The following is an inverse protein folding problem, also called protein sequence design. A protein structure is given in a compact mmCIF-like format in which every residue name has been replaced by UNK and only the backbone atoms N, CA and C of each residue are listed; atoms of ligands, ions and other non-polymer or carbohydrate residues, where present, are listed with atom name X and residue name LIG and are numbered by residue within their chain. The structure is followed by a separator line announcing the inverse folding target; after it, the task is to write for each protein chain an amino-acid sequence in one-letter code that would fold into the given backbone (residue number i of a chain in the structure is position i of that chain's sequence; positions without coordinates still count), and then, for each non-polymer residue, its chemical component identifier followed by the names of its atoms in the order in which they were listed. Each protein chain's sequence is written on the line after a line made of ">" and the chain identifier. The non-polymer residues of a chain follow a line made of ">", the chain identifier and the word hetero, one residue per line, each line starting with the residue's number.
data_IF_954031562754
#
_entry.id   IF_954031562754
#
_cell.length_a   1.000
_cell.length_b   1.000
_cell.length_c   1.000
_cell.angle_alpha   90.00
_cell.angle_beta   90.00
_cell.angle_gamma   90.00
#
_symmetry.space_group_name_H-M   'P 1'
#
loop_
_entity.id
_entity.type
_entity.pdbx_description
1 polymer ?
#
# COMPACT_ATOMS: atom_id res chain seq x y z
N UNK A 1 6.11 2.54 9.78
CA UNK A 1 5.83 3.33 8.38
C UNK A 1 5.33 2.51 7.07
N UNK A 2 4.10 2.19 7.33
CA UNK A 2 3.58 1.09 5.92
C UNK A 2 3.45 2.22 4.83
N UNK A 3 3.80 1.62 3.62
CA UNK A 3 3.27 1.75 2.17
C UNK A 3 2.82 0.25 1.52
N UNK A 4 1.51 1.01 0.92
CA UNK A 4 0.82 -0.26 0.11
C UNK A 4 0.60 0.32 -1.50
N UNK A 5 1.15 -0.56 -2.39
CA UNK A 5 1.40 -0.16 -3.80
C UNK A 5 0.75 -1.74 -4.80
N UNK A 6 0.36 -1.35 -5.40
CA UNK A 6 0.28 -2.62 -6.69
C UNK A 6 1.04 -3.03 -7.40
N UNK A 7 1.27 -4.84 -7.06
CA UNK A 7 1.86 -5.54 -8.13
C UNK A 7 1.12 -5.87 -9.46
N UNK A 8 1.57 -5.28 -10.49
CA UNK A 8 1.47 -4.98 -12.10
C UNK A 8 1.74 -6.13 -12.35
N UNK A 9 0.55 -7.53 -13.17
CA UNK A 9 1.21 -8.63 -14.03
C UNK A 9 -0.07 -9.26 -14.32
N UNK A 10 0.07 -10.08 -14.97
CA UNK A 10 -0.82 -11.34 -15.52
C UNK A 10 -0.94 -12.55 -15.02
N UNK A 11 -0.07 -12.47 -13.71
CA UNK A 11 0.17 -13.59 -12.82
C UNK A 11 0.55 -13.11 -11.31
N UNK A 12 0.10 -13.62 -10.46
CA UNK A 12 0.35 -13.33 -9.51
C UNK A 12 1.56 -13.66 -8.68
N UNK A 13 1.82 -13.25 -7.52
CA UNK A 13 3.03 -13.47 -6.89
C UNK A 13 3.08 -14.72 -5.98
N UNK A 14 3.50 -16.22 -6.51
CA UNK A 14 3.72 -17.00 -5.93
C UNK A 14 4.97 -17.55 -5.05
N UNK A 15 4.70 -18.88 -4.40
CA UNK A 15 5.37 -19.59 -3.74
C UNK A 15 7.37 -19.27 -4.21
N UNK A 16 7.33 -19.93 -5.71
CA UNK A 16 8.40 -19.63 -6.54
C UNK A 16 8.98 -18.61 -6.64
N UNK A 17 8.22 -17.45 -6.34
CA UNK A 17 8.73 -16.06 -6.52
C UNK A 17 9.39 -15.62 -5.39
N UNK A 18 8.69 -16.07 -4.63
CA UNK A 18 9.29 -15.37 -3.18
C UNK A 18 10.71 -15.96 -2.96
N UNK A 19 10.82 -17.46 -3.50
CA UNK A 19 12.00 -17.98 -3.21
C UNK A 19 12.91 -17.90 -3.99
N UNK A 20 12.84 -16.99 -5.39
CA UNK A 20 13.61 -16.75 -6.32
C UNK A 20 14.06 -15.11 -5.41
N UNK A 21 13.15 -14.18 -4.76
CA UNK A 21 13.92 -13.25 -4.09
C UNK A 21 14.25 -13.54 -3.10
N UNK A 22 14.05 -14.72 -2.07
CA UNK A 22 15.36 -15.13 -1.38
C UNK A 22 16.44 -15.47 -1.65
N UNK A 23 16.60 -16.22 -2.90
CA UNK A 23 17.74 -16.90 -3.48
C UNK A 23 18.78 -15.70 -4.13
N UNK A 24 18.06 -14.42 -4.38
CA UNK A 24 19.27 -13.44 -5.25
C UNK A 24 20.01 -13.07 -4.22
N UNK A 25 20.69 -12.12 -5.06
CA UNK A 25 21.94 -11.01 -5.24
C UNK A 25 22.06 -10.23 -3.76
N UNK A 26 23.07 -9.29 -3.22
CA UNK A 26 23.64 -8.94 -2.12
C UNK A 26 22.95 -8.12 -1.10
N UNK A 27 22.11 -7.32 -1.66
CA UNK A 27 21.50 -5.97 -0.91
C UNK A 27 20.06 -6.35 -0.13
N UNK A 28 19.34 -7.74 -0.29
CA UNK A 28 18.04 -8.42 0.58
C UNK A 28 18.87 -9.71 0.93
N UNK A 29 19.02 -9.49 2.39
CA UNK A 29 19.10 -10.68 2.91
C UNK A 29 17.85 -10.89 4.07
N UNK A 30 18.27 -12.19 4.73
CA UNK A 30 17.30 -12.59 5.53
C UNK A 30 16.08 -12.75 5.63
N UNK A 31 15.80 -12.84 4.07
CA UNK A 31 14.37 -12.79 3.36
C UNK A 31 13.97 -14.15 3.62
N UNK A 32 12.70 -14.11 4.75
CA UNK A 32 11.77 -15.19 5.46
C UNK A 32 10.21 -15.15 5.27
N UNK A 33 9.40 -15.82 4.94
CA UNK A 33 8.19 -16.02 4.51
C UNK A 33 6.98 -17.21 4.92
N UNK A 34 5.51 -16.84 5.24
CA UNK A 34 4.87 -17.68 6.07
C UNK A 34 3.72 -17.25 4.67
N UNK A 35 3.16 -18.23 4.84
CA UNK A 35 1.53 -18.15 4.36
C UNK A 35 0.02 -18.47 4.75
N UNK A 36 -1.00 -17.93 4.52
CA UNK A 36 -2.10 -18.36 5.22
C UNK A 36 -3.41 -17.55 4.34
N UNK A 37 -4.72 -17.88 5.05
CA UNK A 37 -5.62 -17.13 4.25
C UNK A 37 -6.40 -15.88 5.30
N UNK A 38 -6.52 -15.16 4.03
CA UNK A 38 -7.28 -13.73 4.98
C UNK A 38 -8.67 -14.23 5.64
N UNK A 39 -8.83 -13.92 7.18
CA UNK A 39 -10.44 -14.05 7.10
C UNK A 39 -10.80 -12.07 7.25
N UNK A 40 -12.24 -12.40 6.41
CA UNK A 40 -12.82 -11.12 6.29
C UNK A 40 -13.25 -10.74 7.71
N UNK A 41 -12.70 -8.86 7.61
CA UNK A 41 -13.58 -8.67 8.97
C UNK A 41 -14.70 -7.55 8.48
N UNK A 42 -14.76 -7.39 7.52
CA UNK A 42 -16.13 -6.67 6.67
C UNK A 42 -16.83 -7.47 5.88
N UNK A 43 -18.05 -7.12 5.77
CA UNK A 43 -19.53 -7.61 4.96
C UNK A 43 -18.94 -7.41 3.49
N UNK A 44 -19.38 -8.69 3.02
CA UNK A 44 -19.20 -8.69 1.55
C UNK A 44 -17.90 -8.65 1.35
N UNK A 45 -17.14 -8.64 1.98
CA UNK A 45 -15.51 -8.78 0.93
C UNK A 45 -15.49 -10.10 0.19
N UNK A 46 -14.34 -9.02 -1.40
CA UNK A 46 -14.86 -9.92 -2.49
C UNK A 46 -13.33 -10.66 -2.54
N UNK A 47 -12.82 -11.37 -1.51
CA UNK A 47 -11.73 -11.73 -1.96
C UNK A 47 -11.54 -12.77 -0.60
N UNK A 48 -12.73 -13.57 0.15
CA UNK A 48 -12.91 -14.66 1.18
C UNK A 48 -12.18 -15.75 0.94
N UNK A 49 -11.41 -15.89 -0.16
CA UNK A 49 -10.35 -16.98 -0.32
C UNK A 49 -8.76 -16.75 -0.31
N UNK A 50 -8.66 -15.00 -0.30
CA UNK A 50 -7.23 -15.44 -1.38
C UNK A 50 -6.23 -15.41 -0.04
N UNK A 51 -4.91 -15.90 -0.76
CA UNK A 51 -3.85 -16.31 -0.13
C UNK A 51 -2.68 -15.11 0.76
N UNK A 52 -2.59 -15.07 1.40
CA UNK A 52 -1.74 -13.71 1.79
C UNK A 52 -0.28 -14.27 1.78
N UNK A 53 1.07 -13.55 1.70
CA UNK A 53 2.11 -13.89 1.96
C UNK A 53 2.33 -12.67 2.89
N UNK A 54 3.08 -13.42 3.89
CA UNK A 54 3.52 -12.51 4.90
C UNK A 54 5.26 -12.71 5.30
N UNK A 55 5.77 -11.99 5.33
CA UNK A 55 7.32 -12.26 5.55
C UNK A 55 8.16 -10.65 5.87
N UNK A 56 9.55 -11.08 6.27
CA UNK A 56 10.65 -10.12 6.58
C UNK A 56 11.89 -10.13 5.86
N UNK A 57 12.72 -9.10 5.65
CA UNK A 57 13.60 -9.35 5.25
C UNK A 57 14.50 -7.42 5.73
N UNK A 58 15.78 -8.32 5.51
CA UNK A 58 16.83 -7.10 5.57
C UNK A 58 17.42 -6.14 3.98
N UNK A 59 16.94 -5.15 4.20
CA UNK A 59 17.73 -4.21 2.64
C UNK A 59 19.19 -4.09 3.40
N UNK A 60 19.97 -4.19 2.22
CA UNK A 60 21.54 -3.32 2.65
C UNK A 60 21.48 -2.15 1.67
N UNK A 61 21.57 -0.82 1.82
CA UNK A 61 21.39 0.45 1.27
C UNK A 61 23.13 0.95 1.63
N UNK A 62 23.81 1.02 0.52
CA UNK A 62 24.98 1.04 0.15
C UNK A 62 24.96 3.06 0.40
N UNK A 63 25.99 3.85 0.91
CA UNK A 63 26.14 4.92 1.07
C UNK A 63 26.65 5.54 -0.28
N UNK A 64 25.77 6.73 -1.08
CA UNK A 64 26.04 7.10 -1.98
C UNK A 64 27.61 7.74 -2.42
N UNK A 65 28.34 7.96 -1.17
CA UNK A 65 29.76 8.32 -1.07
C UNK A 65 30.99 7.55 -0.17
N UNK A 66 30.14 6.17 0.46
CA UNK A 66 31.39 5.52 1.07
C UNK A 66 30.44 4.19 0.92
N UNK A 67 31.47 3.40 -0.09
CA UNK A 67 31.33 1.96 0.08
C UNK A 67 31.55 1.07 1.14
N UNK A 68 31.97 1.67 2.28
CA UNK A 68 32.08 0.34 3.24
C UNK A 68 31.04 1.32 4.58
N UNK A 69 29.99 1.94 4.35
CA UNK A 69 28.75 2.67 4.85
C UNK A 69 28.04 1.78 4.51
N UNK A 70 27.36 0.84 5.11
CA UNK A 70 26.14 -0.15 4.72
C UNK A 70 24.89 0.06 5.53
N UNK A 71 23.84 1.30 5.20
CA UNK A 71 22.85 1.15 5.79
C UNK A 71 21.79 -0.20 6.23
N UNK A 72 21.79 -1.07 7.38
CA UNK A 72 20.67 -1.88 6.91
C UNK A 72 19.31 -1.18 7.77
N UNK A 73 18.17 -2.01 7.03
CA UNK A 73 16.89 -1.39 6.97
C UNK A 73 15.79 -2.59 7.45
N UNK A 74 15.48 -3.14 8.22
CA UNK A 74 14.78 -4.30 8.04
C UNK A 74 12.89 -3.84 7.72
N UNK A 75 12.52 -4.70 6.74
CA UNK A 75 11.06 -4.24 6.84
C UNK A 75 10.14 -5.73 6.84
N UNK A 76 9.06 -5.75 7.18
CA UNK A 76 7.98 -6.33 7.07
C UNK A 76 7.26 -6.15 5.78
N UNK A 77 6.66 -7.11 5.44
CA UNK A 77 6.01 -7.30 3.91
C UNK A 77 4.65 -8.14 3.68
N UNK A 78 3.50 -7.89 3.17
CA UNK A 78 2.71 -8.62 3.13
C UNK A 78 2.16 -8.19 1.63
N UNK A 79 1.99 -9.60 1.26
CA UNK A 79 1.32 -9.53 -0.60
C UNK A 79 0.34 -10.38 -0.07
N UNK A 80 -0.72 -9.69 -1.36
CA UNK A 80 -2.51 -10.38 -1.40
C UNK A 80 -2.69 -10.75 -2.83
N UNK A 81 -2.47 -12.14 -2.77
CA UNK A 81 -2.48 -12.69 -3.91
C UNK A 81 -3.79 -12.50 -5.07
N UNK A 82 -5.02 -12.27 -4.86
CA UNK A 82 -6.11 -11.93 -5.62
C UNK A 82 -6.16 -10.29 -6.13
N UNK A 83 -6.27 -9.71 -4.60
CA UNK A 83 -6.09 -8.00 -5.16
C UNK A 83 -4.75 -7.54 -5.76
N UNK A 84 -3.56 -8.34 -5.34
CA UNK A 84 -2.40 -8.05 -5.66
C UNK A 84 -1.45 -6.78 -5.26
N UNK A 85 -2.06 -6.59 -3.77
CA UNK A 85 -1.31 -5.58 -3.04
C UNK A 85 0.07 -6.01 -2.77
N UNK A 86 0.94 -5.39 -2.62
CA UNK A 86 1.91 -5.31 -2.16
C UNK A 86 2.55 -4.48 -0.72
N UNK A 87 2.55 -4.79 0.22
CA UNK A 87 2.85 -3.65 1.34
C UNK A 87 4.10 -3.82 1.99
N UNK A 88 4.81 -3.15 2.29
CA UNK A 88 5.86 -2.92 3.03
C UNK A 88 5.79 -2.09 4.18
N UNK A 89 6.42 -2.59 5.06
CA UNK A 89 6.41 -1.66 6.77
C UNK A 89 7.57 -1.76 7.14
N UNK A 90 8.26 -0.59 7.21
CA UNK A 90 9.53 -0.51 8.49
C UNK A 90 9.62 1.05 9.28
N UNK A 91 10.65 0.38 10.52
CA UNK A 91 10.41 1.72 11.04
C UNK A 91 11.41 2.76 10.71
N UNK A 92 12.43 2.54 9.92
CA UNK A 92 13.19 3.51 9.01
C UNK A 92 12.55 4.36 8.39
N UNK A 93 12.78 6.01 7.78
CA UNK A 93 12.74 7.03 6.64
C UNK A 93 11.82 6.15 5.66
N UNK A 94 11.04 7.36 5.15
CA UNK A 94 10.16 6.68 3.79
C UNK A 94 10.94 6.53 2.66
N UNK A 95 12.18 6.96 2.46
CA UNK A 95 13.21 6.87 1.61
C UNK A 95 13.50 5.52 1.17
N UNK A 96 13.52 4.77 2.13
CA UNK A 96 14.60 3.56 2.07
C UNK A 96 13.29 2.55 2.06
N UNK A 97 11.76 2.71 1.80
CA UNK A 97 10.51 2.06 1.23
C UNK A 97 10.86 1.60 -0.28
N UNK A 98 11.39 2.93 -0.68
CA UNK A 98 11.29 3.27 -2.24
C UNK A 98 12.77 2.46 -2.98
N UNK A 99 13.20 2.19 -2.52
CA UNK A 99 14.79 1.72 -2.57
C UNK A 99 14.30 0.21 -2.24
N UNK A 100 13.98 -0.34 -1.26
CA UNK A 100 13.80 -1.97 -1.29
C UNK A 100 12.56 -1.84 -1.94
N UNK A 101 11.31 -1.36 -2.61
CA UNK A 101 10.58 -1.25 -4.18
C UNK A 101 11.55 -2.00 -5.39
N UNK A 102 12.55 -1.00 -5.40
CA UNK A 102 13.41 -1.01 -6.35
C UNK A 102 14.09 -2.56 -6.23
N UNK A 103 14.47 -3.00 -5.39
CA UNK A 103 15.60 -3.91 -5.11
C UNK A 103 14.56 -5.30 -5.04
N UNK A 104 13.47 -5.49 -4.78
CA UNK A 104 12.62 -6.72 -4.86
C UNK A 104 12.04 -6.48 -6.77
N UNK A 105 11.80 -5.42 -7.23
CA UNK A 105 11.53 -5.55 -8.40
C UNK A 105 12.73 -5.95 -9.60
N UNK A 106 13.93 -5.74 -9.11
CA UNK A 106 14.76 -6.27 -9.95
C UNK A 106 15.27 -7.51 -9.50
N UNK A 107 14.69 -8.38 -8.54
CA UNK A 107 14.38 -9.70 -8.35
C UNK A 107 13.30 -10.43 -9.13
N UNK A 108 12.31 -9.82 -9.41
CA UNK A 108 11.03 -10.36 -9.95
C UNK A 108 11.12 -10.95 -11.72
N UNK A 109 11.09 -11.79 -11.60
CA UNK A 109 10.77 -12.56 -12.86
C UNK A 109 10.38 -11.22 -13.82
N UNK A 110 10.84 -11.67 -15.02
CA UNK A 110 10.15 -10.60 -16.29
C UNK A 110 8.83 -10.69 -16.76
N UNK A 111 8.49 -9.60 -16.56
CA UNK A 111 6.97 -8.60 -16.57
C UNK A 111 6.29 -9.22 -15.33
N UNK A 112 6.83 -9.24 -14.21
CA UNK A 112 6.25 -8.78 -12.73
C UNK A 112 7.02 -7.71 -12.17
N UNK A 113 5.99 -6.92 -11.98
CA UNK A 113 6.99 -5.91 -11.43
C UNK A 113 5.67 -4.82 -10.45
N UNK A 114 6.15 -4.62 -8.84
CA UNK A 114 5.59 -4.07 -8.35
C UNK A 114 5.42 -2.46 -8.71
N UNK A 115 4.13 -1.70 -9.01
CA UNK A 115 4.01 -0.72 -9.57
C UNK A 115 4.10 0.77 -8.64
N UNK A 116 4.60 2.05 -8.07
CA UNK A 116 3.72 2.57 -7.35
C UNK A 116 2.30 2.81 -8.49
N UNK A 117 1.29 3.47 -7.51
CA UNK A 117 -0.19 3.34 -8.09
C UNK A 117 -0.92 2.53 -7.56
N UNK A 118 -2.31 3.15 -6.68
CA UNK A 118 -3.27 2.22 -6.68
C UNK A 118 -4.43 2.62 -7.52
N UNK A 119 -4.18 1.67 -8.54
CA UNK A 119 -5.09 1.68 -10.02
C UNK A 119 -6.70 2.00 -9.28
N UNK A 120 -7.69 3.17 -9.06
CA UNK A 120 -8.95 2.63 -8.83
C UNK A 120 -9.47 4.03 -10.06
N UNK A 121 -10.67 3.67 -10.44
CA UNK A 121 -11.68 4.98 -11.18
C UNK A 121 -11.65 6.02 -9.85
N UNK A 122 -11.73 7.12 -10.48
CA UNK A 122 -12.08 8.23 -9.70
C UNK A 122 -13.38 8.47 -8.76
N UNK A 123 -14.20 7.59 -9.05
CA UNK A 123 -15.34 7.39 -8.33
C UNK A 123 -15.10 6.31 -7.20
N UNK A 124 -14.48 5.64 -7.63
CA UNK A 124 -14.10 4.31 -6.65
C UNK A 124 -12.88 4.83 -5.31
N UNK A 125 -11.96 5.86 -5.74
CA UNK A 125 -11.62 6.10 -4.87
C UNK A 125 -11.92 7.38 -3.96
N UNK A 126 -13.30 8.05 -4.17
CA UNK A 126 -13.95 9.07 -3.60
C UNK A 126 -15.18 8.19 -2.38
N UNK A 127 -15.52 6.71 -3.85
CA UNK A 127 -15.76 6.08 -2.64
C UNK A 127 -15.41 5.45 -1.39
N UNK A 128 -13.84 5.07 -1.45
CA UNK A 128 -12.96 4.76 -0.66
C UNK A 128 -12.65 5.59 0.46
N UNK A 129 -12.31 7.07 0.49
CA UNK A 129 -12.27 8.06 1.35
C UNK A 129 -13.69 8.07 1.74
N UNK A 130 -15.15 8.18 1.59
CA UNK A 130 -16.23 8.22 2.26
C UNK A 130 -16.48 7.03 3.13
N UNK A 131 -15.55 6.12 2.96
CA UNK A 131 -15.27 5.13 4.19
C UNK A 131 -15.16 5.20 5.59
N UNK A 132 -14.29 6.32 5.47
CA UNK A 132 -13.50 6.68 6.64
C UNK A 132 -14.91 7.15 7.88
N UNK A 133 -14.46 7.12 9.08
CA UNK A 133 -14.86 7.42 10.12
C UNK A 133 -15.06 9.27 10.18
N UNK A 134 -13.95 9.60 9.90
CA UNK A 134 -13.70 11.24 9.68
C UNK A 134 -12.44 11.06 8.80
N UNK A 135 -12.84 12.69 8.11
CA UNK A 135 -12.04 12.82 7.04
C UNK A 135 -11.31 14.14 7.61
N UNK A 136 -10.22 14.35 7.35
CA UNK A 136 -9.41 15.46 7.90
C UNK A 136 -9.27 15.98 6.35
N UNK A 137 -7.55 16.55 5.65
CA UNK A 137 -7.87 17.44 5.00
C UNK A 137 -7.19 16.54 3.77
N UNK A 138 -8.40 16.98 2.35
CA UNK A 138 -8.31 16.27 0.83
C UNK A 138 -8.01 17.95 -0.05
N UNK A 139 -6.80 17.17 -0.49
CA UNK A 139 -6.29 18.08 -1.93
C UNK A 139 -6.36 17.10 -3.56
N UNK A 140 -7.62 18.36 -4.07
CA UNK A 140 -7.48 17.59 -5.61
C UNK A 140 -6.57 18.47 -6.44
N UNK A 141 -6.61 17.43 -7.83
CA UNK A 141 -6.04 18.43 -8.60
C UNK A 141 -7.04 19.06 -9.34
N UNK A 142 -7.23 20.67 -9.27
CA UNK A 142 -8.05 21.35 -9.81
C UNK A 142 -7.38 22.49 -10.82
N UNK A 143 -8.07 22.88 -11.99
CA UNK A 143 -7.39 23.83 -12.84
C UNK A 143 -6.02 24.20 -12.84
N UNK A 144 -5.31 23.23 -12.91
CA UNK A 144 -3.74 23.03 -13.12
C UNK A 144 -3.19 22.91 -11.62
N UNK A 145 -3.54 23.08 -10.94
CA UNK A 145 -3.21 23.14 -9.09
C UNK A 145 -3.27 22.24 -8.20
N UNK A 146 -2.78 21.71 -7.07
CA UNK A 146 -3.29 20.96 -6.11
C UNK A 146 -4.04 21.76 -5.01
N UNK A 147 -5.19 21.87 -4.61
CA UNK A 147 -5.77 23.08 -4.00
C UNK A 147 -6.88 21.93 -2.92
N UNK A 148 -6.97 22.65 -1.70
CA UNK A 148 -7.53 21.68 -0.69
C UNK A 148 -9.03 21.92 -0.89
N UNK A 149 -9.87 20.36 -0.67
CA UNK A 149 -11.20 20.77 -0.81
C UNK A 149 -12.19 22.04 -0.02
N UNK A 150 -11.99 22.81 0.87
CA UNK A 150 -12.39 23.55 1.74
C UNK A 150 -12.59 24.27 0.95
N UNK A 151 -11.25 24.70 -0.27
CA UNK A 151 -11.22 26.23 -0.42
C UNK A 151 -12.07 26.28 -1.75
N UNK A 152 -12.24 25.18 -1.69
CA UNK A 152 -12.99 25.40 -3.24
C UNK A 152 -14.78 25.42 -3.26
N UNK A 153 -15.36 26.45 -4.17
CA UNK A 153 -16.96 26.98 -3.85
C UNK A 153 -17.66 26.12 -4.15
N UNK A 154 -17.32 24.81 -5.04
CA UNK A 154 -18.22 23.32 -5.04
C UNK A 154 -18.17 23.24 -4.21
N UNK A 155 -19.80 22.09 -4.22
CA UNK A 155 -19.94 21.29 -2.57
C UNK A 155 -19.07 19.74 -2.98
N UNK A 156 -19.09 19.50 -2.16
CA UNK A 156 -17.76 17.96 -2.00
C UNK A 156 -18.72 17.01 -3.23
N UNK A 157 -20.09 17.06 -3.00
CA UNK A 157 -20.48 16.19 -3.95
C UNK A 157 -20.72 16.53 -5.44
N UNK A 158 -20.19 17.54 -5.45
CA UNK A 158 -19.76 17.61 -7.24
C UNK A 158 -18.97 17.63 -7.47
N UNK A 159 -17.56 17.70 -6.44
CA UNK A 159 -16.45 17.53 -6.76
C UNK A 159 -16.04 15.69 -7.39
N UNK A 160 -16.90 15.31 -6.31
CA UNK A 160 -16.85 13.60 -6.36
C UNK A 160 -16.98 12.84 -7.79
N UNK A 161 -16.04 12.22 -7.65
CA UNK A 161 -15.99 11.29 -9.57
C UNK A 161 -15.30 12.26 -10.53
N UNK A 162 -15.85 13.65 -10.43
CA UNK A 162 -14.97 14.75 -11.47
C UNK A 162 -13.90 14.86 -11.24
N UNK A 163 -12.94 15.03 -9.86
CA UNK A 163 -12.00 15.46 -9.37
C UNK A 163 -10.77 14.28 -9.51
N UNK A 164 -9.56 14.72 -9.96
CA UNK A 164 -8.85 13.30 -9.41
C UNK A 164 -8.09 14.10 -8.05
N UNK A 165 -8.58 13.11 -6.25
CA UNK A 165 -7.73 13.10 -5.52
C UNK A 165 -6.18 12.98 -5.57
N UNK A 166 -5.59 13.97 -5.11
CA UNK A 166 -4.09 14.02 -5.06
C UNK A 166 -3.61 13.10 -3.70
N UNK A 167 -4.18 14.15 -3.03
CA UNK A 167 -4.32 13.62 -1.15
C UNK A 167 -5.11 13.65 -0.09
N UNK A 168 -5.36 12.67 0.63
CA UNK A 168 -5.81 12.91 1.56
C UNK A 168 -6.07 11.96 2.93
N UNK A 169 -5.92 12.66 3.94
CA UNK A 169 -6.35 12.17 5.23
C UNK A 169 -7.42 11.52 5.91
N UNK A 170 -7.54 10.12 6.09
CA UNK A 170 -8.28 9.17 6.23
C UNK A 170 -7.95 9.12 7.87
N UNK A 171 -9.18 8.72 8.70
CA UNK A 171 -9.42 8.36 10.04
C UNK A 171 -10.53 7.25 10.24
N UNK A 172 -10.07 5.93 10.15
CA UNK A 172 -10.80 4.81 10.67
C UNK A 172 -10.67 4.14 12.09
N UNK A 173 -12.12 4.24 12.36
CA UNK A 173 -11.97 3.33 14.08
C UNK A 173 -11.50 1.77 13.08
N UNK A 174 -10.77 1.46 14.82
CA UNK A 174 -10.66 0.33 14.42
C UNK A 174 -11.84 -0.72 14.89
N UNK A 175 -12.64 -1.59 14.60
CA UNK A 175 -13.69 -2.12 14.77
C UNK A 175 -13.00 -3.23 16.23
N UNK A 176 -11.43 -3.82 15.90
CA UNK A 176 -11.14 -4.93 17.09
C UNK A 176 -10.74 -3.94 18.71
N UNK A 177 -10.31 -3.01 18.25
CA UNK A 177 -9.95 -2.14 19.54
C UNK A 177 -10.32 -0.88 19.30
N UNK A 178 -10.18 0.34 20.61
CA UNK A 178 -10.40 1.36 20.87
C UNK A 178 -9.66 2.47 19.90
N UNK A 179 -8.81 1.87 19.35
CA UNK A 179 -7.52 2.74 18.52
C UNK A 179 -8.48 3.55 17.22
N UNK A 180 -7.91 4.42 16.35
CA UNK A 180 -8.08 5.30 14.97
C UNK A 180 -6.92 4.88 14.63
N UNK A 181 -6.70 4.64 12.90
CA UNK A 181 -5.95 4.66 12.35
C UNK A 181 -5.84 5.69 11.25
N UNK A 182 -4.61 6.50 11.09
CA UNK A 182 -4.35 7.41 10.45
C UNK A 182 -3.65 7.01 9.19
N UNK A 183 -4.46 6.92 7.89
CA UNK A 183 -4.63 6.68 6.81
C UNK A 183 -4.04 7.82 6.05
N UNK A 184 -2.76 8.13 4.90
CA UNK A 184 -3.33 8.91 4.16
C UNK A 184 -2.89 8.53 2.70
N UNK A 185 -3.86 8.43 1.86
CA UNK A 185 -4.24 8.37 0.58
C UNK A 185 -3.00 8.98 -0.18
N UNK A 186 -2.89 9.01 -0.81
CA UNK A 186 -2.02 9.61 -2.46
C UNK A 186 -2.01 8.64 -3.94
N UNK A 187 -1.93 9.44 -5.24
CA UNK A 187 -2.35 8.83 -6.10
C UNK A 187 -1.73 7.65 -6.23
N UNK A 188 -0.07 7.33 -5.73
CA UNK A 188 0.92 6.86 -5.73
C UNK A 188 0.81 5.38 -4.46
N UNK A 189 0.21 5.82 -3.56
CA UNK A 189 -0.04 4.54 -2.49
C UNK A 189 -1.26 4.81 -0.89
N UNK A 190 -1.30 3.97 -0.73
CA UNK A 190 -1.38 4.04 0.88
C UNK A 190 -0.83 3.97 1.84
N UNK A 191 -0.35 4.82 3.13
CA UNK A 191 0.23 4.42 4.18
C UNK A 191 -0.06 5.14 5.21
N UNK A 192 0.00 3.97 6.48
CA UNK A 192 -0.32 4.30 7.76
C UNK A 192 0.70 5.39 8.54
N UNK A 193 0.13 6.27 9.14
CA UNK A 193 1.17 7.10 10.22
C UNK A 193 0.91 6.50 11.50
N UNK A 194 0.06 5.55 12.03
CA UNK A 194 0.07 4.76 13.22
C UNK A 194 -0.60 3.74 13.06
N UNK A 195 0.54 2.37 13.16
CA UNK A 195 0.30 1.60 13.50
C UNK A 195 1.08 0.33 12.47
N UNK A 196 0.97 -1.01 12.80
CA UNK A 196 1.08 -2.02 12.41
C UNK A 196 0.53 -2.15 11.07
N UNK A 197 1.37 -3.22 9.78
CA UNK A 197 0.21 -3.93 9.10
C UNK A 197 -0.95 -4.33 9.33
N UNK A 198 -0.82 -5.61 10.71
CA UNK A 198 -2.01 -6.33 11.02
C UNK A 198 -3.17 -4.97 11.80
N UNK A 199 -2.79 -3.99 12.17
CA UNK A 199 -3.95 -2.71 12.52
C UNK A 199 -4.23 -1.99 11.21
N UNK A 200 -3.71 -2.08 10.25
CA UNK A 200 -4.21 -1.78 8.72
C UNK A 200 -5.30 -3.06 8.49
N UNK A 201 -5.65 -4.11 8.36
CA UNK A 201 -6.14 -5.29 8.15
C UNK A 201 -7.45 -4.75 7.72
N UNK A 202 -8.35 -4.05 8.42
CA UNK A 202 -9.57 -3.75 8.07
C UNK A 202 -9.76 -2.49 7.04
N UNK A 203 -8.72 -1.63 7.20
CA UNK A 203 -8.23 -0.31 5.84
C UNK A 203 -8.37 -0.96 4.64
N UNK A 204 -7.33 -2.28 4.70
CA UNK A 204 -6.88 -2.97 3.49
C UNK A 204 -8.28 -3.11 2.91
N UNK A 205 -8.84 -4.11 3.84
CA UNK A 205 -9.85 -4.90 3.28
C UNK A 205 -11.40 -3.79 2.40
N UNK A 206 -11.52 -2.17 3.21
CA UNK A 206 -12.45 -1.73 2.82
C UNK A 206 -11.49 -0.93 1.24
N UNK A 207 -11.00 -0.81 1.44
CA UNK A 207 -9.88 -0.27 0.09
C UNK A 207 -9.89 -1.33 -0.94
N UNK A 208 -9.74 -2.76 -0.77
CA UNK A 208 -10.10 -4.11 -1.92
C UNK A 208 -11.49 -3.67 -2.27
N UNK A 209 -11.92 -3.91 -1.55
CA UNK A 209 -13.99 -3.52 -1.32
C UNK A 209 -14.33 -2.73 -2.54
N UNK A 210 -13.69 -1.27 -2.01
CA UNK A 210 -14.44 0.02 -3.18
C UNK A 210 -13.33 -0.16 -4.38
N UNK A 211 -12.01 -0.11 -4.24
CA UNK A 211 -11.32 0.10 -5.43
C UNK A 211 -10.97 -0.82 -6.20
N UNK A 212 -10.76 -2.03 -5.65
CA UNK A 212 -10.29 -3.47 -6.80
C UNK A 212 -11.37 -3.99 -7.12
N UNK A 213 -12.81 -3.76 -6.27
CA UNK A 213 -14.26 -4.61 -6.92
C UNK A 213 -14.32 -3.89 -8.15
N UNK A 214 -13.67 -4.93 -9.82
CA UNK A 214 -13.93 -4.28 -11.07
C UNK A 214 -12.79 -4.08 -12.13
N UNK A 215 -11.10 -4.19 -11.74
CA UNK A 215 -10.46 -4.08 -11.94
C UNK A 215 -9.68 -5.38 -12.52
#
# INVERSE_FOLDING_TARGET
>A
MSQLRRARSGQALTDSVFSTISGGDSNIVDFNWSSDTVEPLIDDYPYSGQKIFRGSFTHLQEHPFSENDVRETDFEFLYREESRIFILDTNGPSEAISDAFSAINSRLPNGLRIQPGLSGSRSAIWGFIQTADEIGEIKVWKDNDIVPVDQIESSKEELMGETIVWDAELFFDNPEDSGQNLVIYNEESLSSATGSIEELEYVIQLFEKTIMRGA
#
